data_IF_535975975617
#
_entry.id   IF_535975975617
#
_cell.length_a   1.000
_cell.length_b   1.000
_cell.length_c   1.000
_cell.angle_alpha   90.00
_cell.angle_beta   90.00
_cell.angle_gamma   90.00
#
_symmetry.space_group_name_H-M   'P 1'
#
loop_
_entity.id
_entity.type
_entity.pdbx_description
1 polymer ?
#
# COMPACT_ATOMS: atom_id res chain seq x y z
N UNK A 1 -12.69 31.29 6.72
CA UNK A 1 -12.74 32.07 5.04
C UNK A 1 -11.21 31.88 4.41
N UNK A 2 -10.32 32.75 5.39
CA UNK A 2 -8.50 32.73 4.53
C UNK A 2 -8.09 31.80 4.09
N UNK A 3 -8.06 30.59 4.94
CA UNK A 3 -7.34 29.34 4.72
C UNK A 3 -8.07 28.74 3.40
N UNK A 4 -9.20 28.76 3.32
CA UNK A 4 -9.60 28.29 2.12
C UNK A 4 -9.37 28.93 0.39
N UNK A 5 -9.07 30.55 0.52
CA UNK A 5 -8.85 30.64 -0.47
C UNK A 5 -7.20 30.18 -0.82
N UNK A 6 -6.33 30.85 0.13
CA UNK A 6 -5.10 30.43 0.18
C UNK A 6 -5.19 28.52 -0.63
N UNK A 7 -5.75 28.14 -0.29
CA UNK A 7 -5.85 26.65 -0.91
C UNK A 7 -6.26 26.82 -2.14
N UNK A 8 -7.34 27.43 -2.47
CA UNK A 8 -7.28 27.97 -3.72
C UNK A 8 -6.58 28.53 -4.77
N UNK A 9 -6.22 29.12 -4.14
CA UNK A 9 -4.68 30.28 -4.93
C UNK A 9 -3.46 29.09 -5.60
N UNK A 10 -3.22 28.50 -4.16
CA UNK A 10 -2.53 27.69 -4.30
C UNK A 10 -2.62 26.34 -5.65
N UNK A 11 -3.86 25.91 -5.45
CA UNK A 11 -4.10 25.61 -6.37
C UNK A 11 -4.51 25.73 -7.83
N UNK A 12 -4.52 26.98 -8.29
CA UNK A 12 -4.70 27.68 -9.48
C UNK A 12 -3.16 27.88 -9.94
N UNK A 13 -2.39 28.20 -8.48
CA UNK A 13 -0.86 28.40 -8.88
C UNK A 13 -0.35 26.75 -9.34
N UNK A 14 -0.71 25.71 -8.41
CA UNK A 14 0.42 24.32 -9.31
C UNK A 14 -0.18 24.11 -10.44
N UNK A 15 -1.17 24.43 -11.37
CA UNK A 15 -1.16 23.99 -12.55
C UNK A 15 -2.02 22.70 -12.62
N UNK A 16 -2.59 22.34 -13.91
CA UNK A 16 -3.24 21.46 -14.45
C UNK A 16 -2.64 19.93 -13.74
N UNK A 17 -1.10 19.60 -13.87
CA UNK A 17 -0.92 18.48 -12.88
C UNK A 17 -0.87 18.51 -11.29
N UNK A 18 -1.62 19.16 -10.99
CA UNK A 18 -2.15 19.19 -9.16
C UNK A 18 -3.41 17.80 -9.16
N UNK A 19 -4.30 17.91 -10.64
CA UNK A 19 -5.46 16.82 -10.87
C UNK A 19 -4.77 15.34 -10.66
N UNK A 20 -3.86 15.69 -11.58
CA UNK A 20 -2.92 13.52 -11.49
C UNK A 20 -2.36 13.61 -10.53
N UNK A 21 -1.67 14.39 -9.67
CA UNK A 21 -1.47 14.50 -8.25
C UNK A 21 -1.99 14.07 -7.04
N UNK A 22 -3.45 14.76 -6.90
CA UNK A 22 -4.51 14.41 -5.91
C UNK A 22 -5.21 13.15 -6.35
N UNK A 23 -4.83 12.57 -7.71
CA UNK A 23 -5.58 11.73 -7.83
C UNK A 23 -4.82 10.47 -7.14
N UNK A 24 -3.52 10.47 -7.73
CA UNK A 24 -2.77 9.35 -6.65
C UNK A 24 -2.24 9.63 -5.38
N UNK A 25 -2.91 10.97 -4.79
CA UNK A 25 -2.54 10.94 -3.26
C UNK A 25 -3.88 9.79 -2.60
N UNK A 26 -5.20 10.49 -3.30
CA UNK A 26 -6.28 9.66 -3.21
C UNK A 26 -6.11 7.95 -3.20
N UNK A 27 -5.15 7.74 -4.52
CA UNK A 27 -5.32 5.99 -4.43
C UNK A 27 -4.11 5.42 -3.35
N UNK A 28 -2.85 6.70 -2.73
CA UNK A 28 -2.03 5.97 -1.34
C UNK A 28 -3.29 5.93 -0.74
N UNK A 29 -3.92 6.71 -0.17
CA UNK A 29 -4.52 6.17 0.83
C UNK A 29 -5.30 5.56 0.78
N UNK A 30 -6.40 5.16 -0.20
CA UNK A 30 -7.14 4.39 -0.20
C UNK A 30 -6.70 2.58 -0.40
N UNK A 31 -5.73 2.96 -1.25
CA UNK A 31 -4.83 1.38 -0.90
C UNK A 31 -3.96 1.10 0.57
N UNK A 32 -3.56 2.23 0.93
CA UNK A 32 -3.47 2.34 2.48
C UNK A 32 -4.41 1.69 3.79
N UNK A 33 -5.44 2.09 3.45
CA UNK A 33 -6.85 1.84 4.39
C UNK A 33 -7.21 0.61 4.02
N UNK A 34 -6.95 0.08 3.02
CA UNK A 34 -8.13 -1.21 2.24
C UNK A 34 -6.81 -1.93 2.93
N UNK A 35 -5.39 -2.20 2.55
CA UNK A 35 -4.55 -2.63 2.79
C UNK A 35 -4.10 -3.02 4.82
N UNK A 36 -4.13 -2.38 5.18
CA UNK A 36 -4.01 -2.15 6.48
C UNK A 36 -5.00 -2.77 7.46
N UNK A 37 -6.33 -2.52 6.75
CA UNK A 37 -7.84 -3.04 7.46
C UNK A 37 -7.71 -4.64 7.15
N UNK A 38 -7.48 -4.71 6.11
CA UNK A 38 -7.51 -6.43 5.81
C UNK A 38 -6.03 -6.81 6.45
N UNK A 39 -4.82 -6.91 6.63
CA UNK A 39 -4.29 -7.19 7.74
C UNK A 39 -4.19 -7.42 8.90
N UNK A 40 -4.88 -5.82 9.17
CA UNK A 40 -5.36 -6.34 10.67
C UNK A 40 -6.62 -7.25 11.06
N UNK A 41 -7.40 -7.22 10.44
CA UNK A 41 -8.75 -8.41 10.14
C UNK A 41 -7.71 -9.59 10.10
N UNK A 42 -6.80 -9.80 9.57
CA UNK A 42 -6.21 -11.04 9.73
C UNK A 42 -5.38 -11.44 10.59
N UNK A 43 -4.63 -10.73 11.24
CA UNK A 43 -3.74 -10.58 11.92
C UNK A 43 -4.42 -10.97 13.65
N UNK A 44 -5.47 -10.71 13.75
CA UNK A 44 -6.56 -11.10 14.95
C UNK A 44 -6.37 -12.80 15.21
N UNK A 45 -5.98 -13.19 15.97
CA UNK A 45 -5.54 -14.49 16.48
C UNK A 45 -6.27 -14.54 17.90
N UNK A 46 -7.46 -15.83 17.79
CA UNK A 46 -8.07 -15.13 19.19
C UNK A 46 -6.80 -15.83 20.46
N UNK A 47 -7.30 -15.66 21.67
CA UNK A 47 -6.76 -15.90 22.74
C UNK A 47 -6.44 -17.34 23.09
N UNK A 48 -5.54 -18.21 23.52
CA UNK A 48 -5.96 -19.16 23.15
C UNK A 48 -6.09 -20.36 21.97
N UNK A 49 -5.79 -20.09 20.83
CA UNK A 49 -5.59 -20.53 19.73
C UNK A 49 -4.63 -22.14 19.89
N UNK A 50 -3.55 -21.48 20.57
CA UNK A 50 -2.44 -22.42 20.74
C UNK A 50 -3.09 -23.64 21.11
N UNK A 51 -3.77 -23.96 21.95
CA UNK A 51 -3.82 -25.15 22.83
C UNK A 51 -4.96 -25.97 22.40
N UNK A 52 -6.22 -24.80 21.20
CA UNK A 52 -6.95 -25.66 20.50
C UNK A 52 -6.88 -25.26 19.40
N UNK A 53 -6.05 -25.77 18.21
CA UNK A 53 -5.41 -25.99 17.12
C UNK A 53 -6.89 -26.36 16.21
N UNK A 54 -7.56 -27.22 16.54
CA UNK A 54 -8.46 -28.31 15.74
C UNK A 54 -9.38 -28.01 15.55
N UNK A 55 -10.24 -27.21 17.50
CA UNK A 55 -11.63 -27.06 17.40
C UNK A 55 -11.60 -25.59 17.38
N UNK A 56 -11.39 -24.86 16.84
CA UNK A 56 -11.69 -23.68 16.55
C UNK A 56 -11.43 -22.71 15.13
N UNK A 57 -11.30 -23.38 14.28
CA UNK A 57 -11.68 -22.90 12.90
C UNK A 57 -12.75 -22.00 12.53
N UNK A 58 -12.34 -21.07 12.64
CA UNK A 58 -13.77 -19.75 12.32
C UNK A 58 -12.73 -19.25 11.17
N UNK A 59 -14.00 -19.00 10.19
CA UNK A 59 -14.83 -19.11 9.01
C UNK A 59 -13.66 -17.70 8.03
N UNK A 60 -13.68 -17.07 9.22
CA UNK A 60 -13.59 -15.51 8.78
C UNK A 60 -12.24 -14.93 8.60
N UNK A 61 -11.11 -15.62 8.99
CA UNK A 61 -9.65 -15.30 9.33
C UNK A 61 -8.48 -16.57 9.02
N UNK A 62 -7.56 -15.82 8.61
CA UNK A 62 -6.71 -16.46 7.48
C UNK A 62 -6.22 -17.42 8.19
N UNK A 63 -5.62 -17.63 9.44
CA UNK A 63 -5.11 -18.49 9.88
C UNK A 63 -5.66 -19.72 10.41
N UNK A 64 -7.01 -19.83 11.03
CA UNK A 64 -7.86 -20.57 11.24
C UNK A 64 -8.46 -20.90 10.45
N UNK A 65 -8.40 -20.37 9.54
CA UNK A 65 -9.03 -20.85 7.82
C UNK A 65 -8.03 -21.85 7.43
N UNK A 66 -6.57 -21.69 7.45
CA UNK A 66 -5.65 -22.05 6.94
C UNK A 66 -5.56 -23.59 7.37
N UNK A 67 -5.11 -23.45 9.03
CA UNK A 67 -5.92 -24.85 9.99
C UNK A 67 -6.80 -25.93 9.02
N UNK A 68 -7.89 -25.39 9.21
CA UNK A 68 -9.45 -26.01 8.77
C UNK A 68 -8.82 -26.37 7.49
N UNK A 69 -7.90 -25.83 6.28
CA UNK A 69 -8.16 -26.24 5.06
C UNK A 69 -7.00 -27.24 4.83
N UNK A 70 -5.73 -27.62 5.35
CA UNK A 70 -4.76 -28.13 5.49
C UNK A 70 -5.19 -29.67 6.64
N UNK A 71 -5.92 -29.58 7.60
CA UNK A 71 -6.17 -30.82 7.97
C UNK A 71 -7.32 -31.03 7.57
N UNK A 72 -8.38 -30.76 6.71
CA UNK A 72 -9.14 -31.42 5.99
C UNK A 72 -8.23 -32.03 4.20
N UNK A 73 -7.71 -31.55 3.78
CA UNK A 73 -7.00 -31.95 2.91
C UNK A 73 -5.80 -33.63 3.42
N UNK A 74 -5.28 -33.26 5.15
CA UNK A 74 -4.75 -34.48 5.78
C UNK A 74 -6.12 -35.20 5.60
N UNK A 75 -7.38 -35.77 5.68
CA UNK A 75 -8.28 -36.10 5.71
C UNK A 75 -8.86 -37.00 4.60
N UNK A 76 -8.31 -36.24 3.25
CA UNK A 76 -8.67 -36.65 2.03
C UNK A 76 -7.45 -37.27 1.85
N UNK A 77 -6.15 -37.49 2.52
CA UNK A 77 -4.85 -38.18 2.19
C UNK A 77 -3.92 -37.29 1.32
N UNK A 78 -3.93 -36.16 1.08
CA UNK A 78 -3.54 -34.80 0.29
C UNK A 78 -2.53 -34.63 1.78
N UNK A 79 -1.29 -34.30 1.18
CA UNK A 79 -0.12 -33.65 2.04
C UNK A 79 -0.61 -32.38 2.42
N UNK A 80 -0.87 -32.46 3.87
CA UNK A 80 -0.97 -31.28 4.46
C UNK A 80 -0.37 -30.03 4.27
N UNK A 81 1.06 -29.86 4.02
CA UNK A 81 1.92 -28.72 3.89
C UNK A 81 1.91 -28.77 2.69
N UNK A 82 2.04 -29.34 1.89
CA UNK A 82 1.37 -28.48 0.15
C UNK A 82 -0.33 -27.76 0.57
N UNK A 83 -0.84 -28.33 1.23
CA UNK A 83 -2.35 -27.69 1.29
C UNK A 83 -2.48 -25.96 2.01
N UNK A 84 -1.20 -26.45 3.19
CA UNK A 84 -1.19 -25.07 4.00
C UNK A 84 -0.07 -23.89 2.94
N UNK A 85 0.63 -24.78 2.21
CA UNK A 85 1.47 -23.37 1.27
C UNK A 85 0.55 -22.60 0.47
N UNK A 86 -0.43 -23.19 -0.37
CA UNK A 86 -1.49 -23.19 -1.03
C UNK A 86 -2.61 -22.22 -0.76
N UNK A 87 -2.84 -22.19 0.21
CA UNK A 87 -3.87 -21.46 0.90
C UNK A 87 -2.83 -20.53 1.56
N UNK A 88 -1.75 -20.38 1.83
CA UNK A 88 -0.93 -19.23 2.68
C UNK A 88 -0.84 -18.05 1.12
N UNK A 89 -0.45 -18.82 -0.10
CA UNK A 89 -0.11 -18.35 -1.00
C UNK A 89 -1.23 -17.36 -2.02
N UNK A 90 -2.39 -17.96 -1.37
CA UNK A 90 -3.42 -17.20 -1.88
C UNK A 90 -3.88 -16.48 -0.86
N UNK A 91 -4.14 -16.43 0.02
CA UNK A 91 -4.42 -15.78 1.71
C UNK A 91 -3.34 -14.26 1.40
N UNK A 92 -2.09 -14.36 1.10
CA UNK A 92 -1.45 -13.30 1.27
C UNK A 92 -0.78 -12.35 -0.37
N UNK A 93 -1.04 -13.38 -1.16
CA UNK A 93 -0.97 -13.16 -3.25
C UNK A 93 -1.88 -11.68 -2.79
N UNK A 94 -3.12 -11.34 -2.42
CA UNK A 94 -3.75 -9.93 -2.98
C UNK A 94 -3.01 -9.13 -2.13
N UNK A 95 -2.83 -9.56 -0.37
CA UNK A 95 -2.29 -8.72 0.19
C UNK A 95 -0.57 -7.67 -0.64
N UNK A 96 0.07 -8.70 -1.02
CA UNK A 96 1.29 -8.18 -1.07
C UNK A 96 1.50 -7.52 -2.61
N UNK A 97 0.04 -8.01 -3.36
CA UNK A 97 -0.19 -6.86 -4.95
C UNK A 97 -0.17 -5.42 -4.74
N UNK A 98 -1.86 -5.46 -3.32
CA UNK A 98 -2.09 -3.67 -2.98
C UNK A 98 -0.73 -3.23 -2.66
N UNK A 99 0.31 -3.58 -1.81
CA UNK A 99 1.44 -3.39 -1.21
C UNK A 99 2.47 -2.85 -2.10
N UNK A 100 2.40 -3.84 -3.19
CA UNK A 100 3.50 -3.29 -4.66
C UNK A 100 2.62 -2.06 -5.42
N UNK A 101 1.83 -1.91 -5.56
CA UNK A 101 0.77 -1.15 -5.95
C UNK A 101 0.70 0.29 -5.43
N UNK A 102 0.52 0.21 -4.26
CA UNK A 102 0.99 1.32 -3.06
C UNK A 102 2.69 1.75 -3.29
N UNK A 103 3.37 0.82 -3.23
CA UNK A 103 4.98 1.51 -3.81
C UNK A 103 5.18 2.16 -5.03
N UNK A 104 4.81 1.76 -6.27
CA UNK A 104 4.30 1.96 -7.19
C UNK A 104 3.68 3.64 -7.11
N UNK A 105 3.01 3.77 -6.96
CA UNK A 105 2.11 5.49 -6.78
C UNK A 105 2.92 6.35 -5.70
N UNK A 106 3.41 5.63 -4.82
CA UNK A 106 4.44 6.23 -4.43
C UNK A 106 5.65 6.60 -4.81
N UNK A 107 6.16 5.85 -5.34
CA UNK A 107 7.16 6.82 -6.31
C UNK A 107 7.17 7.72 -7.68
N UNK A 108 6.02 7.05 -7.58
CA UNK A 108 5.38 8.04 -9.12
C UNK A 108 5.05 9.43 -8.71
N UNK A 109 4.47 9.99 -7.26
CA UNK A 109 3.86 10.88 -6.83
C UNK A 109 5.49 11.87 -7.43
N UNK A 110 6.73 11.67 -6.68
CA UNK A 110 7.63 12.76 -6.67
C UNK A 110 8.05 13.17 -8.44
N UNK A 111 8.18 11.49 -9.12
CA UNK A 111 8.29 12.12 -10.56
C UNK A 111 7.03 12.71 -11.49
N UNK A 112 5.80 12.78 -10.67
CA UNK A 112 4.58 14.20 -11.86
C UNK A 112 5.24 15.40 -11.21
N UNK A 113 5.84 15.09 -10.06
CA UNK A 113 5.91 16.82 -9.29
C UNK A 113 7.36 17.26 -10.02
N UNK A 114 8.11 16.37 -10.47
CA UNK A 114 9.49 16.52 -11.39
C UNK A 114 8.75 16.90 -12.76
N UNK A 115 7.57 16.30 -13.64
CA UNK A 115 6.90 16.69 -14.17
C UNK A 115 6.51 17.80 -14.43
N UNK A 116 6.14 18.15 -13.20
CA UNK A 116 5.37 20.02 -13.15
C UNK A 116 6.29 21.09 -13.05
N UNK A 117 8.19 20.99 -13.03
CA UNK A 117 8.84 21.64 -13.22
C UNK A 117 9.32 21.65 -14.82
N UNK A 118 9.45 20.64 -15.52
CA UNK A 118 9.34 20.68 -16.72
C UNK A 118 8.61 21.32 -17.70
N UNK A 119 7.30 21.15 -17.21
CA UNK A 119 6.41 21.36 -18.06
C UNK A 119 6.12 23.23 -17.43
N UNK A 120 6.47 23.71 -16.75
CA UNK A 120 6.68 24.91 -15.68
C UNK A 120 7.40 25.77 -16.79
N UNK A 121 8.61 25.45 -16.68
CA UNK A 121 9.91 26.23 -16.68
C UNK A 121 9.50 26.19 -18.46
N UNK A 122 9.01 25.07 -19.20
CA UNK A 122 8.51 24.82 -20.61
C UNK A 122 7.39 25.86 -21.25
N UNK A 123 6.42 26.39 -20.62
CA UNK A 123 5.85 27.26 -20.02
C UNK A 123 6.21 28.69 -20.30
N UNK A 124 7.10 28.92 -19.29
CA UNK A 124 7.74 29.86 -19.01
C UNK A 124 8.66 30.60 -20.17
N UNK A 125 9.41 29.76 -20.73
CA UNK A 125 9.96 30.66 -21.83
C UNK A 125 9.23 30.67 -23.11
N UNK A 126 8.45 29.65 -23.49
CA UNK A 126 7.22 30.28 -24.25
C UNK A 126 6.90 31.04 -24.64
N UNK A 127 6.35 32.01 -22.85
CA UNK A 127 5.61 32.80 -22.96
C UNK A 127 6.37 34.31 -23.17
N UNK A 128 7.69 33.99 -22.39
CA UNK A 128 8.81 34.83 -22.66
C UNK A 128 9.07 35.30 -24.23
N UNK A 129 9.20 34.06 -25.08
CA UNK A 129 9.11 34.54 -26.70
C UNK A 129 8.31 34.80 -26.98
N UNK A 130 7.24 34.66 -26.63
CA UNK A 130 5.85 35.13 -27.28
C UNK A 130 5.35 36.49 -27.29
N UNK A 131 5.63 37.53 -26.34
CA UNK A 131 5.63 38.32 -25.62
C UNK A 131 6.72 39.59 -26.16
N UNK A 132 7.87 39.38 -26.72
CA UNK A 132 9.09 40.46 -27.25
C UNK A 132 9.42 40.66 -26.04
N UNK A 133 8.80 41.25 -24.98
CA UNK A 133 9.54 41.77 -24.02
C UNK A 133 9.21 40.78 -21.87
N UNK A 134 10.48 40.96 -21.51
CA UNK A 134 10.61 39.94 -20.41
C UNK A 134 10.33 40.47 -19.37
N UNK A 135 8.91 40.46 -19.38
CA UNK A 135 8.53 40.92 -17.94
C UNK A 135 9.15 39.95 -16.66
N UNK A 136 10.16 40.14 -16.09
CA UNK A 136 10.61 39.61 -14.58
C UNK A 136 9.51 38.67 -13.88
N UNK A 137 7.88 39.44 -13.64
CA UNK A 137 6.80 38.50 -13.44
C UNK A 137 6.44 37.52 -13.56
N UNK A 138 6.16 37.26 -15.39
CA UNK A 138 5.89 35.95 -15.93
C UNK A 138 7.14 34.82 -15.93
N UNK A 139 8.38 34.95 -15.67
CA UNK A 139 9.24 33.94 -15.27
C UNK A 139 8.83 33.87 -13.77
N UNK A 140 9.14 35.06 -13.07
CA UNK A 140 8.87 34.48 -11.16
C UNK A 140 7.30 33.54 -11.12
N UNK A 141 6.53 33.77 -12.31
CA UNK A 141 5.27 32.72 -12.05
C UNK A 141 5.52 31.64 -12.71
N UNK A 142 6.23 30.85 -13.71
CA UNK A 142 6.08 30.24 -14.13
C UNK A 142 7.17 29.15 -13.41
N UNK A 143 8.03 29.85 -12.64
CA UNK A 143 9.03 28.87 -11.56
C UNK A 143 8.88 28.85 -10.29
N UNK A 144 7.70 29.91 -9.88
CA UNK A 144 6.74 29.42 -8.55
C UNK A 144 6.07 27.90 -8.77
N UNK A 145 4.96 27.86 -9.83
CA UNK A 145 4.49 27.26 -10.62
C UNK A 145 4.78 25.60 -10.16
N UNK A 146 6.15 25.80 -11.10
CA UNK A 146 7.45 24.48 -11.11
C UNK A 146 7.42 24.36 -9.58
N UNK A 147 7.61 25.01 -8.91
CA UNK A 147 8.28 24.56 -7.93
C UNK A 147 7.21 24.05 -6.76
N UNK A 148 6.22 24.77 -6.67
CA UNK A 148 4.71 24.11 -5.87
C UNK A 148 4.75 22.92 -6.33
N UNK A 149 4.94 22.22 -7.66
CA UNK A 149 4.31 21.12 -8.09
C UNK A 149 4.88 20.07 -7.46
N UNK A 150 6.24 20.38 -7.60
CA UNK A 150 7.45 19.23 -6.92
C UNK A 150 6.82 19.24 -5.45
N UNK A 151 7.31 20.56 -4.32
CA UNK A 151 7.20 20.59 -3.41
C UNK A 151 5.45 19.63 -2.84
N UNK A 152 4.35 19.27 -3.64
CA UNK A 152 2.95 18.50 -3.35
C UNK A 152 3.88 17.26 -3.70
N UNK A 153 4.22 16.87 -4.81
CA UNK A 153 4.90 15.57 -4.68
C UNK A 153 5.57 14.89 -3.74
N UNK A 154 6.32 15.72 -3.03
CA UNK A 154 6.82 14.88 -2.15
C UNK A 154 6.34 15.03 -0.82
N UNK A 155 5.44 16.27 -0.54
CA UNK A 155 4.71 16.03 0.13
C UNK A 155 3.38 14.65 0.74
N UNK A 156 3.13 14.00 -0.77
CA UNK A 156 2.28 13.05 -1.27
C UNK A 156 3.51 11.96 -0.92
N UNK A 157 4.59 11.78 -1.25
CA UNK A 157 5.08 10.41 -1.17
C UNK A 157 5.56 10.02 -0.14
N UNK A 158 5.87 11.05 1.24
CA UNK A 158 6.50 11.56 2.17
C UNK A 158 5.41 10.03 3.24
N UNK A 159 4.09 10.06 3.15
CA UNK A 159 3.71 9.56 4.29
C UNK A 159 3.05 7.97 3.49
N UNK A 160 3.21 7.71 2.19
CA UNK A 160 3.10 6.90 1.17
C UNK A 160 4.58 5.93 1.36
N UNK A 161 6.24 6.51 1.54
CA UNK A 161 6.82 5.86 2.30
C UNK A 161 6.66 4.83 3.19
N UNK A 162 6.57 5.22 4.54
CA UNK A 162 6.19 5.23 5.17
C UNK A 162 4.97 4.11 5.63
N UNK A 163 3.86 4.31 4.98
CA UNK A 163 2.65 3.55 5.33
C UNK A 163 3.21 1.88 4.53
N UNK A 164 4.01 2.12 3.14
CA UNK A 164 4.60 1.19 2.35
C UNK A 164 5.80 0.12 3.54
N UNK A 165 6.61 0.87 4.33
CA UNK A 165 7.54 0.44 5.06
C UNK A 165 6.80 -0.24 6.08
N UNK A 166 5.57 -0.17 6.87
CA UNK A 166 4.16 0.05 7.55
C UNK A 166 3.88 -1.76 7.30
N UNK A 167 3.64 -1.60 6.17
CA UNK A 167 2.43 -2.39 5.84
C UNK A 167 3.71 -4.08 5.41
N UNK A 168 4.51 -3.73 4.74
CA UNK A 168 5.61 -4.83 4.38
C UNK A 168 6.29 -5.20 5.94
N UNK A 169 6.00 -4.29 7.23
CA UNK A 169 6.52 -5.29 8.41
C UNK A 169 5.14 -5.96 8.67
N UNK A 170 4.08 -5.36 8.38
CA UNK A 170 2.66 -6.22 9.12
C UNK A 170 2.78 -7.68 7.97
N UNK A 171 3.15 -7.57 6.87
CA UNK A 171 2.71 -8.93 6.20
C UNK A 171 4.32 -9.78 6.67
N UNK A 172 5.58 -9.52 7.03
CA UNK A 172 6.43 -10.03 7.50
C UNK A 172 5.72 -10.95 8.84
N UNK A 173 5.37 -10.24 9.39
CA UNK A 173 4.44 -10.17 11.31
C UNK A 173 3.63 -11.75 10.94
N UNK A 174 2.59 -11.34 9.90
CA UNK A 174 1.83 -12.30 9.52
C UNK A 174 2.68 -13.87 8.81
N UNK A 175 3.16 -13.67 7.66
CA UNK A 175 4.12 -14.84 7.54
C UNK A 175 4.64 -15.76 8.43
N UNK A 176 5.32 -14.69 9.20
CA UNK A 176 6.04 -15.78 10.61
C UNK A 176 4.99 -16.26 11.84
N UNK A 177 3.45 -15.97 11.41
CA UNK A 177 2.34 -16.19 12.51
C UNK A 177 2.12 -17.62 11.40
N UNK A 178 2.16 -17.41 10.24
CA UNK A 178 1.96 -18.72 9.43
C UNK A 178 2.86 -19.88 9.99
N UNK A 179 4.19 -19.39 9.80
CA UNK A 179 5.32 -20.70 10.02
C UNK A 179 5.14 -21.34 10.90
N UNK A 180 4.54 -20.60 12.30
CA UNK A 180 4.63 -20.92 13.55
C UNK A 180 3.46 -22.12 13.76
N UNK A 181 2.18 -21.24 13.48
CA UNK A 181 1.00 -22.50 13.24
C UNK A 181 1.05 -23.57 12.49
N UNK A 182 2.08 -23.59 11.42
CA UNK A 182 2.01 -24.70 10.42
C UNK A 182 2.87 -25.34 11.32
N UNK A 183 4.30 -24.74 11.93
CA UNK A 183 5.08 -26.16 12.92
C UNK A 183 3.80 -26.79 13.70
N UNK A 184 3.44 -26.02 14.72
CA UNK A 184 2.30 -26.81 15.26
C UNK A 184 1.39 -28.04 14.95
N UNK A 185 0.65 -27.23 13.51
CA UNK A 185 -0.62 -28.07 13.10
C UNK A 185 0.32 -29.64 12.69
N UNK A 186 1.85 -29.48 11.85
CA UNK A 186 2.41 -30.70 11.82
C UNK A 186 2.89 -31.79 12.61
N UNK A 187 3.07 -30.70 13.91
CA UNK A 187 3.55 -31.81 15.10
C UNK A 187 2.27 -32.44 15.77
N UNK A 188 1.04 -31.57 15.90
CA UNK A 188 -0.49 -32.38 16.12
C UNK A 188 -0.68 -33.47 15.29
N UNK A 189 -0.49 -33.30 13.72
CA UNK A 189 -1.01 -34.22 13.04
C UNK A 189 -0.15 -35.81 12.50
N UNK A 190 1.39 -35.33 13.43
CA UNK A 190 2.49 -36.59 12.82
C UNK A 190 2.41 -37.37 14.22
N UNK A 191 1.86 -36.78 15.80
CA UNK A 191 1.74 -37.55 16.50
C UNK A 191 0.09 -38.81 16.56
N UNK A 192 -0.46 -38.01 15.99
CA UNK A 192 -1.98 -38.84 16.04
C UNK A 192 -2.11 -40.02 14.81
N UNK A 193 -0.62 -40.24 14.48
CA UNK A 193 -1.19 -41.27 13.45
C UNK A 193 0.06 -42.79 13.98
N UNK A 194 0.36 -42.22 15.20
CA UNK A 194 1.51 -43.51 16.25
C UNK A 194 0.69 -44.14 17.17
N UNK A 195 -0.88 -44.01 17.52
CA UNK A 195 -1.86 -44.56 18.11
C UNK A 195 -2.24 -45.46 17.48
#
# INVERSE_FOLDING_TARGET
MQVLKHILDYWTAGGILLVPLAAVSFSIWFYFLRTRNALLAAAEIPSGFEHRILETADEGRLIPGAVKYAAGAARAGRDPRQAWQEYQDAAVRGLRKDVVVLAALTAAAPLIGLLGTVTGMIGTFRAVMQAHTVTGGAVADGISQALITTQFGLIIALPGVFGVARLHRLIRHLDFRFAVCRSHLLLALGNGGRS
#
